data_IF_329879948333
#
_entry.id   IF_329879948333
#
_cell.length_a   1.000
_cell.length_b   1.000
_cell.length_c   1.000
_cell.angle_alpha   90.00
_cell.angle_beta   90.00
_cell.angle_gamma   90.00
#
_symmetry.space_group_name_H-M   'P 1'
#
loop_
_entity.id
_entity.type
_entity.pdbx_description
1 polymer ?
#
# COMPACT_ATOMS: atom_id res chain seq x y z
N UNK A 1 11.50 6.73 -12.33
CA UNK A 1 10.41 6.86 -12.80
C UNK A 1 10.14 7.56 -14.45
N UNK A 2 11.08 8.78 -13.74
CA UNK A 2 11.37 10.04 -15.18
C UNK A 2 13.22 9.32 -16.03
N UNK A 3 13.61 8.80 -15.51
CA UNK A 3 14.58 7.97 -16.99
C UNK A 3 14.18 6.68 -17.21
N UNK A 4 13.37 6.55 -16.54
CA UNK A 4 12.54 4.77 -17.25
C UNK A 4 11.79 5.69 -18.72
N UNK A 5 10.72 6.62 -18.33
CA UNK A 5 10.55 7.21 -19.39
C UNK A 5 11.09 8.80 -19.97
N UNK A 6 12.32 8.46 -19.96
CA UNK A 6 13.24 9.25 -20.71
C UNK A 6 12.87 10.54 -20.81
N UNK A 7 12.39 10.88 -19.98
CA UNK A 7 12.39 12.58 -19.45
C UNK A 7 12.28 13.35 -18.15
N UNK A 8 12.76 14.30 -18.64
CA UNK A 8 13.10 14.80 -16.76
C UNK A 8 12.05 14.70 -15.62
N UNK A 9 13.32 14.62 -14.03
CA UNK A 9 12.44 14.45 -13.19
C UNK A 9 10.98 15.29 -12.79
N UNK A 10 11.41 17.02 -13.29
CA UNK A 10 9.84 18.20 -13.06
C UNK A 10 8.89 17.79 -14.27
N UNK A 11 9.43 17.05 -14.96
CA UNK A 11 8.32 16.73 -16.06
C UNK A 11 7.16 15.64 -16.16
N UNK A 12 8.35 14.30 -15.16
CA UNK A 12 7.85 13.40 -14.57
C UNK A 12 6.04 13.81 -13.93
N UNK A 13 6.74 14.33 -12.43
CA UNK A 13 6.11 15.33 -11.71
C UNK A 13 4.98 15.83 -12.43
N UNK A 14 4.91 16.93 -12.88
CA UNK A 14 3.69 17.25 -13.69
C UNK A 14 3.09 16.17 -14.28
N UNK A 15 3.24 15.45 -14.66
CA UNK A 15 2.10 14.66 -15.44
C UNK A 15 1.83 13.49 -14.37
N UNK A 16 2.43 12.69 -13.22
CA UNK A 16 1.92 12.29 -11.81
C UNK A 16 0.99 13.54 -11.69
N UNK A 17 1.22 14.76 -11.38
CA UNK A 17 -0.19 15.31 -10.57
C UNK A 17 -1.05 15.69 -11.10
N UNK A 18 -1.27 15.26 -12.90
CA UNK A 18 -2.23 15.61 -13.64
C UNK A 18 -3.15 14.66 -13.74
N UNK A 19 -2.35 13.33 -13.43
CA UNK A 19 -2.64 11.74 -13.19
C UNK A 19 -3.46 11.62 -12.23
N UNK A 20 -3.14 12.13 -10.84
CA UNK A 20 -3.64 12.42 -9.49
C UNK A 20 -4.97 13.39 -9.51
N UNK A 21 -4.75 14.60 -10.52
CA UNK A 21 -5.84 15.46 -10.13
C UNK A 21 -7.23 14.95 -10.85
N UNK A 22 -7.03 13.87 -12.05
CA UNK A 22 -7.85 13.39 -12.74
C UNK A 22 -8.13 12.09 -11.93
N UNK A 23 -8.14 11.35 -10.82
CA UNK A 23 -8.11 10.33 -10.15
C UNK A 23 -7.88 8.92 -11.14
N UNK A 24 -6.93 9.16 -11.43
CA UNK A 24 -6.36 7.79 -12.01
C UNK A 24 -5.46 7.07 -11.53
N UNK A 25 -4.68 8.08 -10.81
CA UNK A 25 -3.89 7.25 -9.96
C UNK A 25 -4.02 8.12 -8.45
N UNK A 26 -2.85 7.55 -7.63
CA UNK A 26 -2.83 8.13 -6.06
C UNK A 26 -1.48 8.04 -5.87
N UNK A 27 -0.91 8.83 -5.24
CA UNK A 27 0.15 8.64 -4.92
C UNK A 27 0.49 8.82 -3.07
N UNK A 28 0.68 7.41 -2.69
CA UNK A 28 0.73 7.34 -1.01
C UNK A 28 2.21 7.58 -0.89
N UNK A 29 1.92 8.68 0.41
CA UNK A 29 3.47 9.22 1.19
C UNK A 29 4.16 7.91 1.78
N UNK A 30 5.31 7.98 2.36
CA UNK A 30 5.72 6.90 3.15
C UNK A 30 5.30 7.68 4.70
N UNK A 31 4.53 7.05 6.18
CA UNK A 31 4.07 7.34 6.74
C UNK A 31 5.44 8.30 7.79
N UNK A 32 5.40 9.48 8.18
CA UNK A 32 6.13 9.98 9.02
C UNK A 32 5.80 9.57 10.55
N UNK A 33 6.70 8.84 11.01
CA UNK A 33 6.87 7.98 12.39
C UNK A 33 8.07 8.05 12.98
N UNK A 34 7.67 8.90 14.21
CA UNK A 34 8.95 9.21 15.06
C UNK A 34 9.66 8.30 15.58
N UNK A 35 9.93 7.01 14.38
CA UNK A 35 11.03 5.99 14.54
C UNK A 35 12.51 6.43 14.46
N UNK A 36 13.46 5.78 14.94
CA UNK A 36 14.92 5.76 14.92
C UNK A 36 15.13 5.04 13.94
N UNK A 37 14.68 4.53 13.29
CA UNK A 37 15.42 3.99 11.63
C UNK A 37 14.65 5.16 10.73
N UNK A 38 15.81 5.22 9.61
CA UNK A 38 15.51 5.84 8.88
C UNK A 38 14.77 5.34 7.38
N UNK A 39 13.43 6.16 7.30
CA UNK A 39 12.67 5.63 6.17
C UNK A 39 12.64 6.15 5.05
N UNK A 40 12.08 5.52 3.98
CA UNK A 40 12.25 6.00 2.30
C UNK A 40 11.26 7.28 2.48
N UNK A 41 11.98 8.14 1.27
CA UNK A 41 10.81 9.53 0.99
C UNK A 41 9.94 9.14 -0.65
N UNK A 42 10.51 8.08 -1.19
CA UNK A 42 9.86 8.24 -2.43
C UNK A 42 8.34 8.09 -2.04
N UNK A 43 7.39 8.46 -2.41
CA UNK A 43 5.66 7.89 -2.24
C UNK A 43 5.41 6.75 -3.62
N UNK A 44 4.67 5.70 -2.99
CA UNK A 44 4.39 4.73 -3.93
C UNK A 44 3.30 4.94 -5.12
N UNK A 45 3.23 4.99 -6.14
CA UNK A 45 2.02 5.39 -6.98
C UNK A 45 1.00 3.42 -6.94
N UNK A 46 -0.29 3.85 -6.98
CA UNK A 46 -1.02 3.25 -7.17
C UNK A 46 -2.53 3.51 -8.30
N UNK A 47 -2.80 3.03 -8.79
CA UNK A 47 -3.87 3.24 -10.11
C UNK A 47 -4.98 3.09 -9.42
N UNK A 48 -6.00 3.90 -9.23
CA UNK A 48 -7.38 3.88 -8.66
C UNK A 48 -8.49 2.71 -9.54
N UNK A 49 -8.01 2.44 -10.57
CA UNK A 49 -8.53 1.30 -11.39
C UNK A 49 -7.40 0.10 -11.60
N UNK A 50 -7.51 -0.85 -10.88
CA UNK A 50 -6.65 -1.96 -11.32
C UNK A 50 -6.76 -2.55 -12.61
N UNK A 51 -8.15 -2.71 -12.72
CA UNK A 51 -8.69 -2.90 -14.19
C UNK A 51 -7.99 -1.84 -15.43
N UNK A 52 -7.63 -0.94 -15.25
CA UNK A 52 -6.87 -0.11 -16.41
C UNK A 52 -5.31 -0.48 -16.05
N UNK A 53 -4.93 -0.79 -14.99
CA UNK A 53 -3.40 -1.32 -14.68
C UNK A 53 -3.48 -2.66 -15.64
N UNK A 54 -4.64 -3.57 -15.09
CA UNK A 54 -4.46 -4.63 -16.12
C UNK A 54 -4.65 -4.61 -17.78
N UNK A 55 -5.04 -3.62 -18.22
CA UNK A 55 -4.94 -3.52 -19.17
C UNK A 55 -3.83 -2.46 -19.57
N UNK A 56 -3.00 -2.12 -19.10
CA UNK A 56 -1.88 -1.38 -19.75
C UNK A 56 -0.74 -2.40 -19.42
N UNK A 57 -1.01 -3.27 -18.48
CA UNK A 57 -0.21 -4.31 -18.27
C UNK A 57 0.26 -5.90 -19.63
N UNK A 58 -0.92 -5.77 -20.71
CA UNK A 58 -1.39 -6.73 -21.25
C UNK A 58 -2.32 -8.11 -20.87
N UNK A 59 -2.97 -8.03 -18.93
CA UNK A 59 -3.38 -8.55 -18.93
C UNK A 59 -5.20 -8.66 -19.54
N UNK A 60 -5.78 -9.77 -20.16
CA UNK A 60 -6.92 -9.51 -20.72
C UNK A 60 -8.14 -10.59 -19.70
N UNK A 61 -7.41 -11.42 -19.02
CA UNK A 61 -8.99 -12.38 -18.67
C UNK A 61 -7.63 -12.64 -17.45
N UNK A 62 -8.68 -13.13 -16.14
CA UNK A 62 -8.45 -13.32 -14.72
C UNK A 62 -7.53 -14.34 -14.61
N UNK A 63 -7.13 -15.74 -15.74
CA UNK A 63 -6.68 -16.78 -15.55
C UNK A 63 -5.20 -16.27 -16.29
N UNK A 64 -4.82 -15.49 -16.96
CA UNK A 64 -3.84 -14.58 -17.27
C UNK A 64 -2.90 -14.08 -15.74
N UNK A 65 -4.22 -13.42 -15.08
CA UNK A 65 -3.94 -12.71 -14.07
C UNK A 65 -3.06 -13.85 -13.08
N UNK A 66 -3.88 -14.85 -12.80
CA UNK A 66 -3.51 -16.01 -11.63
C UNK A 66 -2.18 -16.31 -11.95
N UNK A 67 -1.26 -16.34 -13.03
CA UNK A 67 -0.06 -16.49 -13.06
C UNK A 67 0.81 -15.77 -13.56
N UNK A 68 0.56 -14.50 -13.52
CA UNK A 68 1.10 -13.12 -13.76
C UNK A 68 2.21 -12.82 -12.83
N UNK A 69 3.62 -12.58 -13.15
CA UNK A 69 4.53 -12.10 -12.19
C UNK A 69 3.78 -10.95 -11.43
N UNK A 70 3.07 -10.09 -12.27
CA UNK A 70 2.59 -8.75 -11.44
C UNK A 70 0.99 -9.25 -10.41
N UNK A 71 0.52 -10.29 -10.41
CA UNK A 71 -0.47 -10.46 -9.37
C UNK A 71 -0.28 -9.80 -8.20
N UNK A 72 0.83 -9.79 -7.22
CA UNK A 72 1.03 -9.28 -6.35
C UNK A 72 0.72 -7.77 -6.44
N UNK A 73 1.74 -7.13 -7.24
CA UNK A 73 1.04 -5.53 -6.99
C UNK A 73 -0.12 -4.95 -7.96
N UNK A 74 -0.78 -6.22 -8.44
CA UNK A 74 -1.95 -5.69 -8.93
C UNK A 74 -3.28 -5.80 -7.68
N UNK A 75 -2.78 -6.92 -7.05
CA UNK A 75 -3.87 -7.01 -5.59
C UNK A 75 -3.20 -6.04 -4.70
N UNK A 76 -2.04 -5.55 -4.86
CA UNK A 76 -2.02 -4.35 -3.95
C UNK A 76 -2.35 -3.01 -4.43
N UNK A 77 -2.21 -3.22 -5.28
CA UNK A 77 -3.05 -1.71 -5.88
C UNK A 77 -4.40 -1.94 -5.68
N UNK A 78 -5.36 -2.96 -5.97
CA UNK A 78 -6.73 -2.88 -5.92
C UNK A 78 -6.63 -2.96 -4.82
N UNK A 79 -6.23 -3.28 -3.31
CA UNK A 79 -6.33 -2.96 -1.91
C UNK A 79 -6.70 -1.41 -1.96
N UNK A 80 -5.15 -1.08 -2.46
CA UNK A 80 -4.91 0.46 -1.96
C UNK A 80 -6.31 1.88 -2.10
N UNK A 81 -6.80 1.00 -3.83
CA UNK A 81 -8.06 1.53 -4.48
C UNK A 81 -9.01 1.72 -3.78
N UNK A 82 -9.58 0.49 -3.17
CA UNK A 82 -10.38 0.35 -2.44
C UNK A 82 -10.63 0.88 -1.64
N UNK A 83 -9.61 1.04 -0.39
CA UNK A 83 -9.53 2.16 0.44
C UNK A 83 -9.71 3.57 0.89
N UNK A 84 -8.89 3.65 -0.44
CA UNK A 84 -8.90 5.15 -1.19
C UNK A 84 -10.15 5.63 -1.62
N UNK A 85 -11.13 4.96 -2.53
CA UNK A 85 -12.37 5.02 -2.79
C UNK A 85 -13.62 5.12 -1.52
N UNK A 86 -13.59 3.94 -0.86
CA UNK A 86 -14.02 4.23 0.37
C UNK A 86 -14.32 5.34 1.15
N UNK A 87 -12.94 6.26 1.32
CA UNK A 87 -12.70 7.34 2.19
C UNK A 87 -13.64 8.53 1.31
N UNK A 88 -13.79 8.50 -0.10
CA UNK A 88 -14.06 9.35 -0.87
C UNK A 88 -15.66 9.21 -0.67
N UNK A 89 -16.49 7.78 -0.43
CA UNK A 89 -18.03 7.48 -0.35
C UNK A 89 -18.47 8.37 0.80
N UNK A 90 -17.07 8.36 1.94
CA UNK A 90 -17.06 8.65 3.53
C UNK A 90 -17.10 10.06 3.59
N UNK A 91 -17.03 11.10 2.33
CA UNK A 91 -16.24 12.09 1.91
C UNK A 91 -15.60 12.85 2.82
N UNK A 92 -14.46 11.66 2.81
CA UNK A 92 -12.99 12.10 3.67
C UNK A 92 -12.03 11.16 2.87
N UNK A 93 -10.80 12.12 3.01
CA UNK A 93 -10.03 11.72 2.28
C UNK A 93 -8.50 10.74 3.17
N UNK A 94 -9.08 9.32 2.87
CA UNK A 94 -8.07 8.31 4.22
C UNK A 94 -6.57 9.05 4.12
N UNK A 95 -6.22 8.95 5.63
CA UNK A 95 -4.44 8.94 5.94
C UNK A 95 -3.98 8.08 5.34
N UNK A 96 -3.58 7.54 4.41
CA UNK A 96 -3.13 6.59 3.69
C UNK A 96 -1.44 6.76 3.52
N UNK A 97 -0.58 6.01 3.90
CA UNK A 97 0.38 5.67 3.66
C UNK A 97 1.36 4.35 4.03
N UNK A 98 2.47 4.31 3.75
CA UNK A 98 3.12 3.10 4.17
C UNK A 98 4.61 2.92 4.35
N UNK A 99 5.00 1.58 5.32
CA UNK A 99 6.58 1.28 6.10
C UNK A 99 7.29 1.06 5.40
N UNK A 100 8.71 1.59 5.22
CA UNK A 100 9.88 1.16 4.42
C UNK A 100 11.38 2.28 5.32
N UNK A 101 11.91 0.71 5.71
CA UNK A 101 13.00 1.06 6.17
C UNK A 101 14.39 1.14 5.21
N UNK A 102 14.88 1.56 5.07
CA UNK A 102 16.72 1.20 4.46
C UNK A 102 16.90 -0.17 4.56
N UNK A 103 16.59 -0.75 5.74
CA UNK A 103 17.00 -2.27 5.69
C UNK A 103 16.25 -3.45 4.59
N UNK A 104 15.18 -2.55 4.23
CA UNK A 104 14.07 -3.18 3.04
C UNK A 104 12.80 -3.94 4.16
N UNK A 105 12.56 -3.76 5.41
CA UNK A 105 11.74 -4.09 6.22
C UNK A 105 10.70 -3.24 5.74
N UNK A 106 9.46 -3.63 5.86
CA UNK A 106 8.14 -2.98 4.78
C UNK A 106 7.17 -3.31 5.22
N UNK A 107 5.98 -2.36 5.54
CA UNK A 107 4.90 -2.62 5.73
C UNK A 107 3.74 -1.77 4.25
N UNK A 108 3.12 -2.92 3.60
CA UNK A 108 2.51 -2.45 2.20
C UNK A 108 1.32 -0.96 2.60
N UNK A 109 0.87 -0.77 3.49
CA UNK A 109 0.01 -0.05 3.63
C UNK A 109 -0.17 0.53 5.10
N UNK A 110 -0.44 1.26 5.60
CA UNK A 110 -1.10 1.87 6.58
C UNK A 110 -2.02 2.69 6.50
N UNK A 111 -2.20 2.76 7.95
CA UNK A 111 -4.41 3.76 7.97
C UNK A 111 -4.17 4.62 9.00
N UNK A 112 -4.17 5.72 8.95
CA UNK A 112 -4.35 6.40 10.22
C UNK A 112 -5.60 7.37 10.49
N UNK A 113 -6.01 6.81 11.71
CA UNK A 113 -7.48 7.28 12.13
C UNK A 113 -7.15 8.02 13.86
N UNK A 114 -6.72 8.97 14.24
CA UNK A 114 -6.87 9.60 15.59
C UNK A 114 -5.15 8.72 16.13
N UNK A 115 -5.50 8.49 17.15
CA UNK A 115 -4.45 7.87 17.75
C UNK A 115 -4.35 6.24 17.25
N UNK A 116 -5.33 5.75 16.64
CA UNK A 116 -5.11 4.33 16.06
C UNK A 116 -4.31 4.36 14.45
N UNK A 117 -3.22 3.29 14.67
CA UNK A 117 -2.57 3.13 12.94
C UNK A 117 -2.88 1.30 12.77
N UNK A 118 -3.71 1.19 11.64
CA UNK A 118 -3.24 -0.12 11.15
C UNK A 118 -2.03 -0.06 10.17
N UNK A 119 -1.45 -1.45 10.54
CA UNK A 119 -1.00 -2.32 9.53
C UNK A 119 -0.88 -2.88 8.45
N UNK A 120 -1.23 -2.48 7.37
CA UNK A 120 -1.53 -2.99 6.49
C UNK A 120 -0.46 -4.09 5.23
N UNK A 121 -0.82 -5.84 5.90
CA UNK A 121 0.19 -6.26 5.02
C UNK A 121 -1.01 -6.95 3.77
N UNK A 122 -0.35 -6.84 2.58
CA UNK A 122 -0.98 -7.68 1.54
C UNK A 122 -0.97 -8.52 0.56
N UNK A 123 -1.25 -9.55 0.04
CA UNK A 123 -0.92 -10.58 0.31
C UNK A 123 -1.44 -11.27 -1.19
N UNK A 124 -1.49 -11.31 -2.74
CA UNK A 124 -2.56 -12.40 -3.55
C UNK A 124 -2.50 -13.69 -3.31
N UNK A 125 -1.64 -14.22 -2.52
CA UNK A 125 -1.96 -15.66 -2.35
C UNK A 125 -3.65 -16.00 -1.47
N UNK A 126 -3.97 -17.47 -1.42
CA UNK A 126 -5.03 -17.90 -1.09
C UNK A 126 -4.77 -18.67 0.12
N UNK A 127 -3.77 -18.85 0.97
CA UNK A 127 -2.73 -19.77 1.90
C UNK A 127 -3.06 -18.77 2.82
N UNK A 128 -3.23 -18.63 4.52
CA UNK A 128 -3.17 -17.71 4.95
C UNK A 128 -1.30 -18.41 5.62
N UNK A 129 -0.73 -17.78 5.59
CA UNK A 129 1.36 -17.63 6.57
C UNK A 129 1.67 -17.05 7.38
N UNK A 130 1.68 -17.37 8.25
CA UNK A 130 2.26 -16.90 10.00
C UNK A 130 3.19 -16.02 10.03
N UNK A 131 4.25 -16.33 8.66
CA UNK A 131 5.32 -15.20 8.48
C UNK A 131 5.25 -14.07 8.50
N UNK A 132 3.91 -13.57 7.38
CA UNK A 132 3.31 -12.61 7.16
C UNK A 132 3.13 -11.72 8.05
N UNK A 133 2.85 -11.38 9.34
CA UNK A 133 2.83 -10.63 10.71
C UNK A 133 4.20 -10.57 11.07
N UNK A 134 5.02 -11.25 10.96
CA UNK A 134 6.45 -10.62 11.27
C UNK A 134 6.84 -9.51 11.36
N UNK A 135 6.96 -9.24 9.81
CA UNK A 135 7.21 -7.52 9.96
C UNK A 135 6.62 -6.93 10.61
N UNK A 136 4.75 -6.78 10.51
CA UNK A 136 4.39 -5.78 11.10
C UNK A 136 4.50 -5.96 12.54
N UNK A 137 4.92 -6.97 13.36
CA UNK A 137 5.09 -7.00 15.03
C UNK A 137 6.38 -5.96 15.34
N UNK A 138 7.32 -6.09 14.03
CA UNK A 138 8.55 -5.40 14.38
C UNK A 138 8.37 -3.90 14.66
N UNK A 139 7.73 -3.73 13.45
CA UNK A 139 6.77 -2.25 13.49
C UNK A 139 6.06 -1.93 14.95
N UNK A 140 5.45 -2.63 14.94
CA UNK A 140 4.68 -2.30 15.95
C UNK A 140 5.48 -1.98 17.47
N UNK A 141 6.63 -2.04 17.67
CA UNK A 141 7.53 -2.48 18.87
C UNK A 141 7.97 -0.82 18.78
N UNK A 142 8.85 -1.04 17.69
CA UNK A 142 9.23 0.22 16.86
C UNK A 142 8.32 1.62 17.16
N UNK A 143 7.39 1.35 16.71
CA UNK A 143 6.28 2.11 16.94
C UNK A 143 5.71 3.11 17.99
N UNK A 144 5.45 1.72 19.18
CA UNK A 144 5.13 2.23 20.16
C UNK A 144 6.39 2.50 21.59
N UNK A 145 7.62 2.92 20.97
CA UNK A 145 8.61 3.53 21.49
C UNK A 145 8.23 5.09 20.90
N UNK A 146 7.27 5.50 20.48
CA UNK A 146 7.41 6.72 19.73
C UNK A 146 6.42 7.80 20.26
N UNK A 147 5.53 6.87 21.10
CA UNK A 147 4.13 7.84 21.65
C UNK A 147 3.52 6.67 21.79
N UNK A 148 1.72 7.11 22.28
CA UNK A 148 0.83 6.44 22.43
C UNK A 148 -0.10 6.41 21.55
N UNK A 149 0.64 5.41 20.31
CA UNK A 149 -0.54 5.09 18.96
C UNK A 149 -0.91 3.30 19.16
N UNK A 150 -2.10 3.39 19.40
CA UNK A 150 -2.78 2.04 19.16
C UNK A 150 -2.24 1.66 17.72
N UNK A 151 -1.44 0.50 17.89
CA UNK A 151 -1.15 -0.13 16.34
C UNK A 151 -1.73 -1.46 16.53
N UNK A 152 -2.53 -1.47 15.03
CA UNK A 152 -3.23 -2.94 14.94
C UNK A 152 -3.10 -3.19 13.38
N UNK A 153 -2.22 -4.38 13.94
CA UNK A 153 -1.61 -5.39 12.38
C UNK A 153 -2.87 -5.89 11.52
N UNK A 154 -3.12 -5.89 10.49
CA UNK A 154 -4.03 -6.36 9.41
C UNK A 154 -3.06 -7.49 8.25
N UNK A 155 -3.70 -8.74 8.11
CA UNK A 155 -3.43 -8.89 6.80
C UNK A 155 -4.86 -9.17 5.61
N UNK A 156 -4.45 -8.65 4.66
CA UNK A 156 -5.54 -8.74 3.59
C UNK A 156 -5.18 -9.71 2.46
N UNK A 157 -5.52 -10.69 2.06
CA UNK A 157 -5.15 -11.67 1.26
C UNK A 157 -6.16 -12.38 0.35
N UNK A 158 -5.98 -13.20 -0.62
CA UNK A 158 -6.97 -14.12 -1.78
C UNK A 158 -7.65 -15.09 -1.40
N UNK A 159 -7.77 -15.32 -0.04
CA UNK A 159 -8.62 -16.42 0.69
C UNK A 159 -9.80 -15.96 0.74
N UNK A 160 -10.71 -17.12 1.10
CA UNK A 160 -11.97 -16.51 1.79
C UNK A 160 -12.45 -16.79 2.90
N UNK A 161 -11.62 -16.64 3.36
CA UNK A 161 -11.83 -17.00 5.69
C UNK A 161 -11.23 -16.01 6.08
N UNK A 162 -12.12 -15.22 6.94
CA UNK A 162 -11.85 -13.90 8.18
C UNK A 162 -11.67 -14.16 9.42
N UNK A 163 -10.56 -14.30 9.90
CA UNK A 163 -10.17 -14.49 11.97
C UNK A 163 -9.37 -13.57 12.41
N UNK A 164 -10.39 -13.41 13.51
CA UNK A 164 -9.33 -13.05 14.23
C UNK A 164 -7.74 -13.71 15.21
N UNK A 165 -6.97 -13.07 15.01
CA UNK A 165 -5.55 -14.03 15.64
C UNK A 165 -4.96 -13.13 16.60
N UNK A 166 -5.27 -13.77 17.57
CA UNK A 166 -4.19 -13.15 19.14
C UNK A 166 -2.59 -13.56 18.84
N UNK A 167 -2.27 -12.25 18.25
CA UNK A 167 -0.55 -12.25 18.25
C UNK A 167 -0.03 -11.88 19.26
#
# INVERSE_FOLDING_TARGET
>A
LGSDCGVSTPTAREWLSVLEASYVVSLVAPLHANVTTRLSKSPKLFFLDSGLMCFLLGIRDPQTLVTHISRGPVFETWVAAEIVKQGFNDARRPSLGFLRDKRGREVDLTLEGGQDLVLIEVKSGRTFARDWIAPMRQWREDLAKGGDVRVSPVVIYGGDESTMREG
#
